data_IF_630220579526
#
_entry.id   IF_630220579526
#
_cell.length_a   1.000
_cell.length_b   1.000
_cell.length_c   1.000
_cell.angle_alpha   90.00
_cell.angle_beta   90.00
_cell.angle_gamma   90.00
#
_symmetry.space_group_name_H-M   'P 1'
#
loop_
_entity.id
_entity.type
_entity.pdbx_description
1 polymer ?
#
# COMPACT_ATOMS: atom_id res chain seq x y z
N UNK A 1 -19.09 6.22 19.09
CA UNK A 1 -17.21 6.50 18.43
C UNK A 1 -18.17 6.55 16.83
N UNK A 2 -17.42 7.73 16.33
CA UNK A 2 -17.65 8.94 15.12
C UNK A 2 -17.15 7.64 14.23
N UNK A 3 -18.37 7.84 13.00
CA UNK A 3 -17.94 7.25 11.61
C UNK A 3 -16.88 7.00 10.68
N UNK A 4 -15.81 8.22 11.32
CA UNK A 4 -14.67 8.42 10.76
C UNK A 4 -13.20 7.88 11.50
N UNK A 5 -13.57 7.59 12.18
CA UNK A 5 -12.78 7.11 13.60
C UNK A 5 -12.94 5.60 12.92
N UNK A 6 -14.22 4.60 13.04
CA UNK A 6 -14.58 3.77 12.21
C UNK A 6 -13.57 3.24 11.15
N UNK A 7 -13.99 4.18 10.07
CA UNK A 7 -13.36 4.12 8.96
C UNK A 7 -11.59 4.31 8.75
N UNK A 8 -11.75 5.40 9.43
CA UNK A 8 -9.45 4.97 9.63
C UNK A 8 -9.35 4.07 10.61
N UNK A 9 -9.75 2.98 11.50
CA UNK A 9 -9.54 2.21 11.71
C UNK A 9 -9.81 0.77 10.96
N UNK A 10 -10.41 0.61 9.71
CA UNK A 10 -10.21 -0.23 8.77
C UNK A 10 -9.47 0.41 8.32
N UNK A 11 -9.14 1.18 7.75
CA UNK A 11 -7.82 1.67 6.63
C UNK A 11 -6.42 1.31 7.18
N UNK A 12 -6.42 1.73 8.71
CA UNK A 12 -5.36 1.30 9.21
C UNK A 12 -5.00 -0.76 8.72
N UNK A 13 -6.47 -1.40 9.33
CA UNK A 13 -6.40 -2.81 8.98
C UNK A 13 -5.86 -3.27 7.85
N UNK A 14 -5.96 -2.30 6.54
CA UNK A 14 -5.37 -2.52 5.38
C UNK A 14 -4.66 -1.91 5.03
N UNK A 15 -3.92 -1.07 5.44
CA UNK A 15 -2.24 -0.73 6.10
C UNK A 15 -1.54 -1.77 6.60
N UNK A 16 -2.37 -1.99 7.36
CA UNK A 16 -1.11 -3.59 8.00
C UNK A 16 -0.95 -4.57 7.38
N UNK A 17 -2.08 -5.40 6.61
CA UNK A 17 -1.98 -6.38 5.98
C UNK A 17 -1.07 -6.00 4.74
N UNK A 18 -1.27 -4.48 4.34
CA UNK A 18 -0.58 -4.29 3.30
C UNK A 18 1.15 -4.28 3.38
N UNK A 19 1.56 -3.70 4.93
CA UNK A 19 2.78 -3.79 5.45
C UNK A 19 3.20 -5.05 5.34
N UNK A 20 2.66 -6.31 5.89
CA UNK A 20 2.97 -7.44 5.94
C UNK A 20 4.04 -7.70 4.34
N UNK A 21 2.79 -7.59 3.43
CA UNK A 21 3.23 -7.86 1.89
C UNK A 21 4.31 -7.31 1.66
N UNK A 22 4.53 -6.00 2.18
CA UNK A 22 5.78 -5.12 1.10
C UNK A 22 6.79 -5.59 2.03
N UNK A 23 6.43 -6.02 3.43
CA UNK A 23 7.61 -6.07 4.41
C UNK A 23 8.62 -7.38 3.62
N UNK A 24 7.63 -8.42 3.16
CA UNK A 24 7.92 -10.40 2.69
C UNK A 24 8.41 -9.64 1.21
N UNK A 25 8.40 -8.73 0.60
CA UNK A 25 8.94 -8.34 -0.56
C UNK A 25 10.21 -7.84 -0.76
N UNK A 26 10.49 -6.81 0.24
CA UNK A 26 11.55 -5.72 0.26
C UNK A 26 12.56 -5.90 2.11
N UNK A 27 11.92 -6.14 3.04
CA UNK A 27 12.48 -6.85 4.17
C UNK A 27 13.42 -8.09 4.10
N UNK A 28 13.96 -8.28 5.41
CA UNK A 28 15.11 -9.76 5.93
C UNK A 28 14.17 -10.87 5.51
N UNK A 29 12.89 -11.15 5.15
CA UNK A 29 11.89 -11.97 4.56
C UNK A 29 12.69 -12.43 3.21
N UNK A 30 13.46 -11.26 2.22
CA UNK A 30 14.25 -11.65 1.43
C UNK A 30 15.20 -13.20 1.67
N UNK A 31 15.27 -13.03 2.82
CA UNK A 31 15.55 -14.91 3.02
C UNK A 31 14.75 -15.96 2.78
N UNK A 32 13.59 -15.86 2.71
CA UNK A 32 12.45 -16.62 2.69
C UNK A 32 12.69 -16.80 0.95
N UNK A 33 12.48 -15.92 0.56
CA UNK A 33 12.29 -15.48 -1.45
C UNK A 33 13.53 -16.30 -1.47
N UNK A 34 14.69 -16.14 -0.88
CA UNK A 34 15.56 -16.96 -1.60
C UNK A 34 15.69 -18.44 -1.11
N UNK A 35 15.46 -19.08 -0.07
CA UNK A 35 14.49 -20.50 0.16
C UNK A 35 13.74 -20.66 -0.96
N UNK A 36 12.67 -19.43 -1.36
CA UNK A 36 11.85 -20.62 -2.02
C UNK A 36 12.05 -20.43 -3.45
N UNK A 37 12.86 -19.58 -3.49
CA UNK A 37 14.06 -19.54 -5.18
C UNK A 37 14.88 -20.91 -5.52
N UNK A 38 15.57 -21.25 -4.09
CA UNK A 38 16.00 -22.40 -4.03
C UNK A 38 15.59 -24.08 -4.44
N UNK A 39 13.80 -23.81 -3.85
CA UNK A 39 12.98 -24.37 -4.22
C UNK A 39 11.74 -24.68 -5.31
N UNK A 40 11.95 -23.93 -6.48
CA UNK A 40 11.22 -23.37 -7.82
C UNK A 40 10.01 -22.63 -7.26
N UNK A 41 9.56 -22.11 -5.99
CA UNK A 41 7.93 -21.59 -6.28
C UNK A 41 7.72 -20.29 -5.65
N UNK A 42 8.88 -19.52 -6.59
CA UNK A 42 9.01 -17.79 -5.87
C UNK A 42 7.45 -17.61 -6.63
N UNK A 43 7.17 -18.20 -8.33
CA UNK A 43 6.21 -17.73 -9.19
C UNK A 43 4.62 -17.75 -8.08
N UNK A 44 4.62 -18.77 -7.28
CA UNK A 44 3.49 -19.35 -6.57
C UNK A 44 3.42 -18.31 -5.33
N UNK A 45 4.20 -17.71 -4.78
CA UNK A 45 4.18 -16.60 -3.98
C UNK A 45 3.93 -14.98 -4.21
N UNK A 46 4.53 -14.80 -5.76
CA UNK A 46 4.11 -13.66 -5.82
C UNK A 46 3.00 -13.74 -6.78
N UNK A 47 2.41 -14.87 -6.69
CA UNK A 47 1.02 -14.99 -6.81
C UNK A 47 0.05 -14.68 -6.33
N UNK A 48 0.41 -15.71 -5.27
CA UNK A 48 -0.31 -15.09 -3.54
C UNK A 48 -0.49 -13.93 -3.13
N UNK A 49 0.57 -13.12 -3.37
CA UNK A 49 0.71 -11.43 -2.91
C UNK A 49 -0.47 -11.01 -3.83
N UNK A 50 -0.02 -11.17 -4.94
CA UNK A 50 -0.66 -10.19 -6.39
C UNK A 50 -2.44 -10.49 -6.06
N UNK A 51 -2.83 -11.67 -6.09
CA UNK A 51 -3.99 -11.81 -5.59
C UNK A 51 -4.41 -11.14 -4.46
N UNK A 52 -3.67 -11.09 -3.04
CA UNK A 52 -3.82 -10.29 -1.80
C UNK A 52 -3.74 -8.82 -2.33
N UNK A 53 -3.26 -8.35 -2.38
CA UNK A 53 -3.02 -7.03 -2.86
C UNK A 53 -4.46 -6.92 -3.86
N UNK A 54 -4.73 -7.66 -4.82
CA UNK A 54 -6.35 -7.43 -5.55
C UNK A 54 -7.29 -6.74 -4.52
N UNK A 55 -7.67 -7.88 -3.49
CA UNK A 55 -8.64 -8.05 -2.56
C UNK A 55 -8.07 -6.80 -2.13
N UNK A 56 -7.29 -6.33 -1.59
CA UNK A 56 -6.72 -4.87 -0.44
C UNK A 56 -7.21 -3.32 -1.56
N UNK A 57 -6.96 -3.79 -2.75
CA UNK A 57 -7.32 -2.47 -3.90
C UNK A 57 -8.79 -2.55 -3.84
N UNK A 58 -9.38 -3.48 -3.99
CA UNK A 58 -11.19 -3.27 -3.91
C UNK A 58 -11.73 -3.28 -2.62
N UNK A 59 -11.70 -3.36 -1.74
CA UNK A 59 -11.40 -3.40 0.03
C UNK A 59 -11.19 -1.56 0.13
N UNK A 60 -10.20 -1.17 -0.32
CA UNK A 60 -10.05 0.20 -0.15
C UNK A 60 -10.37 1.41 -0.80
N UNK A 61 -11.24 0.41 -2.47
CA UNK A 61 -12.13 1.45 -3.28
C UNK A 61 -13.81 1.51 -2.13
N UNK A 62 -13.94 0.39 -1.76
CA UNK A 62 -15.11 0.46 -0.96
C UNK A 62 -14.68 1.72 -0.22
N UNK A 63 -13.59 1.73 1.20
CA UNK A 63 -13.87 2.84 1.85
C UNK A 63 -13.65 3.98 1.31
N UNK A 64 -13.27 4.67 0.33
CA UNK A 64 -12.81 5.26 -0.34
C UNK A 64 -14.17 6.02 -0.91
N UNK A 65 -14.71 5.48 -0.78
CA UNK A 65 -16.29 5.94 -1.75
C UNK A 65 -17.20 6.03 0.38
N UNK A 66 -17.14 5.69 1.15
CA UNK A 66 -17.84 5.44 2.42
C UNK A 66 -17.18 6.86 3.36
N UNK A 67 -15.74 7.06 2.85
CA UNK A 67 -15.00 8.39 3.53
C UNK A 67 -15.54 9.54 2.51
N UNK A 68 -15.76 9.71 1.62
CA UNK A 68 -16.18 10.86 0.50
C UNK A 68 -17.92 10.97 0.92
N UNK A 69 -18.30 9.86 1.43
CA UNK A 69 -19.98 10.27 2.01
C UNK A 69 -19.95 10.17 3.71
N UNK A 70 -19.35 10.57 4.31
CA UNK A 70 -19.47 11.11 5.31
C UNK A 70 -20.18 12.90 5.43
N UNK A 71 -21.02 13.14 5.69
CA UNK A 71 -21.69 14.26 5.83
C UNK A 71 -20.74 15.18 6.36
N UNK A 72 -20.60 16.50 6.72
CA UNK A 72 -19.97 16.99 7.39
C UNK A 72 -20.86 17.22 8.74
N UNK A 73 -22.23 17.44 9.18
CA UNK A 73 -23.01 17.40 9.94
C UNK A 73 -23.02 16.07 11.20
N UNK A 74 -22.35 14.95 10.50
CA UNK A 74 -21.66 13.92 11.45
C UNK A 74 -20.23 13.52 12.03
N UNK A 75 -19.68 14.91 12.13
CA UNK A 75 -18.45 15.11 12.73
C UNK A 75 -18.47 16.38 13.52
N UNK A 76 -18.33 15.96 14.89
CA UNK A 76 -18.92 17.31 15.80
C UNK A 76 -16.96 17.69 15.90
N UNK A 77 -16.56 18.00 15.44
CA UNK A 77 -15.00 18.49 15.53
C UNK A 77 -14.84 19.78 15.06
N UNK A 78 -13.90 20.41 15.39
CA UNK A 78 -13.38 21.79 14.92
C UNK A 78 -12.05 21.66 13.98
N UNK A 79 -11.36 20.41 13.84
CA UNK A 79 -11.05 19.66 12.61
C UNK A 79 -11.04 18.91 11.98
N UNK A 80 -12.57 18.48 11.94
CA UNK A 80 -13.01 17.49 11.28
C UNK A 80 -12.95 17.45 9.65
N UNK A 81 -12.85 18.56 8.86
CA UNK A 81 -13.17 18.54 8.13
C UNK A 81 -11.38 17.88 7.37
N UNK A 82 -10.41 18.75 7.85
CA UNK A 82 -8.60 18.42 7.67
C UNK A 82 -8.42 16.96 7.92
N UNK A 83 -9.46 16.25 9.24
CA UNK A 83 -9.06 14.94 9.50
C UNK A 83 -9.69 13.97 8.29
N UNK A 84 -10.84 14.65 8.00
CA UNK A 84 -11.65 13.83 6.93
C UNK A 84 -10.69 13.62 5.28
N UNK A 85 -10.16 15.11 4.94
CA UNK A 85 -9.74 15.43 3.95
C UNK A 85 -8.31 14.68 4.21
N UNK A 86 -7.64 14.73 5.24
CA UNK A 86 -6.22 14.14 5.07
C UNK A 86 -6.28 12.37 5.33
N UNK A 87 -7.64 11.66 5.60
CA UNK A 87 -7.63 10.53 5.76
C UNK A 87 -8.05 9.76 4.07
N UNK A 88 -8.42 10.42 3.52
CA UNK A 88 -8.70 10.79 2.13
C UNK A 88 -7.34 10.15 1.41
N UNK A 89 -7.15 11.46 1.50
CA UNK A 89 -5.44 11.79 0.89
C UNK A 89 -4.67 10.43 1.43
N UNK A 90 -4.74 9.80 2.83
CA UNK A 90 -3.79 8.86 3.09
C UNK A 90 -4.11 7.29 2.32
N UNK A 91 -6.00 7.74 2.29
CA UNK A 91 -6.42 6.65 2.06
C UNK A 91 -6.00 5.82 -0.01
N UNK A 92 -6.12 7.44 -0.76
CA UNK A 92 -5.68 7.09 -1.80
C UNK A 92 -4.28 7.04 -2.43
N UNK A 93 -3.53 7.72 -1.25
CA UNK A 93 -1.78 6.98 -1.76
C UNK A 93 -1.97 5.67 -1.00
N UNK A 94 -2.06 4.79 -0.21
CA UNK A 94 -2.11 3.65 0.16
C UNK A 94 -2.97 2.67 -1.13
N UNK A 95 -3.71 3.65 -1.83
CA UNK A 95 -4.45 2.86 -3.11
C UNK A 95 -3.30 2.19 -4.07
N UNK A 96 -2.41 3.90 -4.29
CA UNK A 96 -1.65 3.83 -5.47
C UNK A 96 -0.34 2.99 -5.16
N UNK A 97 -0.04 2.75 -3.89
CA UNK A 97 1.26 1.82 -3.49
C UNK A 97 0.80 0.86 -3.59
N UNK A 98 -0.41 0.36 -2.99
CA UNK A 98 -0.43 -1.38 -3.41
C UNK A 98 -0.85 -1.39 -4.71
N UNK A 99 -1.31 -0.32 -5.73
CA UNK A 99 -1.05 -1.07 -7.33
C UNK A 99 0.30 -1.04 -7.50
N UNK A 100 1.27 0.07 -7.39
CA UNK A 100 1.95 -0.06 -8.04
C UNK A 100 3.25 -1.71 -7.09
N UNK A 101 3.03 -2.22 -6.20
CA UNK A 101 3.28 -3.37 -5.71
C UNK A 101 2.90 -4.22 -6.32
N UNK A 102 1.71 -4.10 -6.33
CA UNK A 102 1.45 -5.57 -7.07
C UNK A 102 1.70 -5.66 -8.95
N UNK A 103 1.75 -4.67 -9.50
CA UNK A 103 2.50 -4.22 -10.51
C UNK A 103 3.65 -5.03 -10.39
N UNK A 104 4.19 -4.45 -9.57
CA UNK A 104 6.12 -5.41 -9.55
C UNK A 104 6.12 -6.89 -9.12
N UNK A 105 5.22 -7.11 -8.20
CA UNK A 105 4.27 -8.68 -8.38
C UNK A 105 3.93 -9.16 -9.56
N UNK A 106 3.55 -8.58 -10.40
CA UNK A 106 3.24 -9.34 -11.59
C UNK A 106 4.34 -9.53 -12.63
N UNK A 107 4.97 -8.73 -12.49
CA UNK A 107 6.52 -8.86 -13.55
C UNK A 107 7.62 -9.89 -12.97
N UNK A 108 7.40 -9.56 -11.71
CA UNK A 108 8.45 -10.71 -10.99
C UNK A 108 7.82 -11.84 -10.98
N UNK A 109 6.68 -12.52 -11.01
CA UNK A 109 5.83 -13.51 -11.68
C UNK A 109 6.33 -14.20 -13.05
N UNK A 110 6.02 -13.11 -13.92
CA UNK A 110 5.87 -13.38 -15.07
C UNK A 110 7.65 -13.89 -15.61
N UNK A 111 8.46 -12.96 -15.29
CA UNK A 111 9.66 -13.14 -15.96
C UNK A 111 10.72 -12.53 -14.56
N UNK A 112 10.86 -12.85 -13.92
CA UNK A 112 11.92 -12.43 -12.39
C UNK A 112 13.19 -12.13 -13.22
N UNK A 113 14.25 -12.68 -14.32
CA UNK A 113 15.33 -12.79 -14.51
C UNK A 113 15.66 -11.42 -15.48
N UNK A 114 14.59 -11.38 -16.50
CA UNK A 114 14.28 -10.31 -17.24
C UNK A 114 13.90 -8.92 -16.63
N UNK A 115 13.23 -8.67 -16.08
CA UNK A 115 12.65 -7.81 -15.48
C UNK A 115 13.41 -7.11 -13.93
N UNK A 116 14.70 -7.87 -13.36
CA UNK A 116 16.06 -7.39 -12.89
C UNK A 116 17.08 -7.14 -13.82
N UNK A 117 17.22 -7.91 -14.71
CA UNK A 117 18.31 -7.58 -15.59
C UNK A 117 18.58 -6.04 -16.38
N UNK A 118 19.47 -5.67 -16.65
CA UNK A 118 20.00 -4.85 -17.33
C UNK A 118 19.36 -4.47 -18.79
N UNK A 119 18.37 -3.52 -19.19
CA UNK A 119 17.81 -3.17 -20.12
C UNK A 119 19.31 -2.54 -21.08
N UNK A 120 18.56 -1.73 -22.38
CA UNK A 120 19.54 -1.32 -23.19
C UNK A 120 20.63 0.28 -23.03
N UNK A 121 19.49 0.70 -21.81
CA UNK A 121 19.90 1.83 -21.09
C UNK A 121 20.37 1.69 -19.81
N UNK A 122 21.19 0.30 -19.77
CA UNK A 122 21.88 -0.16 -18.67
C UNK A 122 21.29 -0.17 -17.38
N UNK A 123 19.69 0.02 -17.14
CA UNK A 123 19.24 -0.16 -15.75
C UNK A 123 18.04 -0.77 -15.84
N UNK A 124 18.03 -1.79 -14.92
CA UNK A 124 16.67 -2.52 -14.35
C UNK A 124 15.59 -1.78 -14.78
N UNK A 125 14.15 -2.63 -15.23
CA UNK A 125 13.25 -1.78 -15.00
C UNK A 125 12.74 -2.02 -13.44
N UNK A 126 13.22 -2.71 -12.81
CA UNK A 126 12.60 -3.24 -11.11
C UNK A 126 12.89 -1.95 -10.61
N UNK A 127 14.54 -1.27 -10.70
CA UNK A 127 14.95 -0.50 -10.21
C UNK A 127 14.22 1.18 -10.31
N UNK A 128 13.47 0.92 -11.49
CA UNK A 128 12.92 2.28 -11.85
C UNK A 128 11.31 2.39 -11.42
N UNK A 129 10.98 1.02 -11.03
CA UNK A 129 9.17 0.84 -10.85
C UNK A 129 9.50 0.81 -8.78
N UNK A 130 10.80 0.77 -8.29
CA UNK A 130 10.98 0.62 -7.12
C UNK A 130 11.43 1.61 -6.57
N UNK A 131 11.88 2.76 -7.29
CA UNK A 131 12.08 4.08 -7.26
C UNK A 131 10.93 5.19 -6.75
N UNK A 132 9.59 4.73 -7.98
CA UNK A 132 8.57 5.48 -7.61
C UNK A 132 7.91 4.97 -6.78
N UNK A 133 7.90 3.42 -6.64
CA UNK A 133 7.44 2.81 -5.34
C UNK A 133 7.88 3.15 -4.08
N UNK A 134 9.15 4.01 -3.53
CA UNK A 134 9.81 4.75 -2.44
C UNK A 134 9.39 6.13 -2.48
N UNK A 135 9.28 6.32 -3.48
CA UNK A 135 8.95 7.75 -3.59
C UNK A 135 7.01 7.87 -3.12
N UNK A 136 6.01 7.05 -3.37
CA UNK A 136 5.17 6.68 -3.10
C UNK A 136 5.30 6.19 -1.37
N UNK A 137 5.70 5.73 -1.18
CA UNK A 137 6.02 5.15 0.46
C UNK A 137 6.19 6.56 1.37
N UNK A 138 6.82 7.45 0.94
CA UNK A 138 7.29 8.62 1.55
C UNK A 138 6.25 9.36 1.61
N UNK A 139 5.36 9.77 0.79
CA UNK A 139 4.15 10.28 0.99
C UNK A 139 3.05 9.98 2.14
N UNK A 140 2.75 8.15 1.65
CA UNK A 140 2.51 7.92 2.84
C UNK A 140 2.64 8.12 4.29
N UNK A 141 4.22 7.73 4.45
CA UNK A 141 4.61 8.10 6.05
C UNK A 141 4.25 9.47 6.10
N UNK A 142 4.31 10.36 5.28
CA UNK A 142 3.78 11.77 5.48
C UNK A 142 2.55 12.46 6.14
N UNK A 143 1.49 11.53 5.09
CA UNK A 143 -0.05 11.57 5.59
C UNK A 143 -0.09 10.82 6.69
N UNK A 144 0.19 9.25 6.83
CA UNK A 144 0.22 8.68 8.11
C UNK A 144 -0.06 9.53 9.45
N UNK A 145 1.43 10.09 9.34
CA UNK A 145 2.58 10.91 10.62
C UNK A 145 1.33 12.36 10.62
N UNK A 146 0.67 12.85 9.84
CA UNK A 146 -0.27 14.05 9.81
C UNK A 146 -1.80 13.48 10.77
N UNK A 147 -1.98 12.49 9.71
CA UNK A 147 -3.15 11.51 11.09
C UNK A 147 -3.10 11.54 11.97
N UNK A 148 -1.93 10.93 12.63
CA UNK A 148 -1.25 10.55 14.00
C UNK A 148 -1.26 11.57 14.99
N UNK A 149 -1.27 12.88 14.12
CA UNK A 149 -1.45 14.56 14.83
C UNK A 149 -2.52 14.81 15.00
N UNK A 150 -3.25 14.57 14.11
CA UNK A 150 -4.79 15.01 14.04
C UNK A 150 -5.38 14.50 15.17
N UNK A 151 -5.56 12.96 15.54
CA UNK A 151 -6.17 11.79 16.11
C UNK A 151 -5.19 12.15 17.71
N UNK A 152 -4.13 12.34 17.54
CA UNK A 152 -3.37 12.82 19.26
C UNK A 152 -4.17 14.32 19.94
N UNK A 153 -4.41 15.10 18.62
CA UNK A 153 -5.44 16.12 19.29
C UNK A 153 -6.42 16.23 19.38
N UNK A 154 -6.91 14.59 19.38
CA UNK A 154 -8.25 14.65 19.08
C UNK A 154 -8.69 14.34 20.98
#
# INVERSE_FOLDING_TARGET
>A
MSKIINLGCSVSDIHRQYAEIHGALFGITSYRMILYALKGKTSSLYSDYEQRLNTLQDELAGLVAQINSVAEDDLPLRNAAELQQTLIDYTQILKQAISQLRSICGYLKSDEDDYRSSNESGQPTFNRDKVDYDYTIRELERFGTKLNKLFSTY
#
